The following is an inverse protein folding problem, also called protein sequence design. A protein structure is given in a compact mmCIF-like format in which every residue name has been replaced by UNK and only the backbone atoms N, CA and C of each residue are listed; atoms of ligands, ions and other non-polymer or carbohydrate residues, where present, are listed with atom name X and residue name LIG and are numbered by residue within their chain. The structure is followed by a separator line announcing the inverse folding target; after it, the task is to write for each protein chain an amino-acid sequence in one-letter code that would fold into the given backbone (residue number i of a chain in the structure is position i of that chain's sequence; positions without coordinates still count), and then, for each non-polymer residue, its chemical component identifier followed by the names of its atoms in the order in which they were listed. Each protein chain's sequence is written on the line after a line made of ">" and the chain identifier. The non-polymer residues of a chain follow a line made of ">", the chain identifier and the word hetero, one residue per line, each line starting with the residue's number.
data_IF_989292838000
#
_entry.id   IF_989292838000
#
_cell.length_a   1.000
_cell.length_b   1.000
_cell.length_c   1.000
_cell.angle_alpha   90.00
_cell.angle_beta   90.00
_cell.angle_gamma   90.00
#
_symmetry.space_group_name_H-M   'P 1'
#
loop_
_entity.id
_entity.type
_entity.pdbx_description
1 polymer ?
2 polymer ?
3 non-polymer ?
4 non-polymer ?
5 non-polymer ?
6 water ?
#
# COMPACT_ATOMS: atom_id res chain seq x y z
N UNK A 1 18.35 -2.68 8.03
CA UNK A 1 19.44 -2.31 7.09
C UNK A 1 18.86 -1.82 5.78
N UNK A 2 19.71 -1.23 4.93
CA UNK A 2 19.32 -0.72 3.61
C UNK A 2 19.63 -1.69 2.49
N UNK A 3 18.62 -2.06 1.79
CA UNK A 3 18.71 -2.98 0.66
C UNK A 3 17.69 -2.51 -0.39
N UNK A 4 18.05 -2.56 -1.64
CA UNK A 4 17.12 -2.29 -2.72
C UNK A 4 17.42 -3.23 -3.87
N UNK A 5 16.35 -3.72 -4.54
CA UNK A 5 16.50 -4.50 -5.77
C UNK A 5 15.26 -4.30 -6.63
N UNK A 6 15.41 -4.63 -7.90
CA UNK A 6 14.37 -4.37 -8.87
C UNK A 6 14.39 -5.33 -10.05
N UNK A 7 13.35 -6.15 -10.13
CA UNK A 7 13.15 -7.09 -11.25
C UNK A 7 11.85 -6.70 -11.95
N UNK A 8 11.96 -5.88 -13.03
CA UNK A 8 10.72 -5.52 -13.76
C UNK A 8 10.07 -6.70 -14.45
N UNK A 9 10.85 -7.76 -14.68
CA UNK A 9 10.45 -9.06 -15.15
C UNK A 9 11.54 -10.01 -14.73
N UNK A 10 11.38 -11.31 -15.00
CA UNK A 10 12.37 -12.32 -14.65
C UNK A 10 13.07 -12.91 -15.86
N UNK A 11 13.33 -12.02 -16.84
CA UNK A 11 14.38 -12.31 -17.83
C UNK A 11 15.78 -12.36 -17.22
N UNK A 12 15.91 -11.83 -16.02
CA UNK A 12 17.03 -12.06 -15.12
C UNK A 12 16.51 -12.68 -13.84
N UNK A 13 17.23 -13.65 -13.29
CA UNK A 13 17.07 -14.17 -11.95
C UNK A 13 18.38 -14.16 -11.18
N UNK A 14 19.21 -13.16 -11.52
CA UNK A 14 20.61 -13.10 -11.04
C UNK A 14 20.80 -13.32 -9.59
N UNK A 15 19.92 -12.68 -8.78
CA UNK A 15 20.09 -12.73 -7.31
C UNK A 15 19.07 -13.62 -6.60
N UNK A 16 18.35 -14.46 -7.34
CA UNK A 16 17.32 -15.30 -6.78
C UNK A 16 17.83 -16.71 -6.49
N UNK A 17 17.55 -17.28 -5.33
CA UNK A 17 17.82 -18.65 -4.94
C UNK A 17 16.56 -19.48 -5.06
N UNK A 18 16.63 -20.62 -5.73
CA UNK A 18 15.49 -21.52 -5.90
C UNK A 18 15.67 -22.71 -5.04
N UNK A 19 14.61 -23.10 -4.33
CA UNK A 19 14.65 -24.27 -3.45
C UNK A 19 13.38 -25.11 -3.61
N UNK A 20 13.53 -26.40 -3.35
CA UNK A 20 12.41 -27.28 -3.48
C UNK A 20 11.93 -27.32 -4.90
N UNK A 21 10.65 -27.22 -5.14
CA UNK A 21 10.06 -27.28 -6.42
C UNK A 21 10.03 -26.06 -7.28
N UNK A 22 10.62 -24.94 -6.82
CA UNK A 22 10.58 -23.67 -7.55
C UNK A 22 11.66 -23.58 -8.63
N UNK A 23 11.36 -22.88 -9.73
CA UNK A 23 12.35 -22.77 -10.82
C UNK A 23 11.97 -21.54 -11.68
N UNK A 24 12.96 -21.05 -12.44
CA UNK A 24 12.69 -19.98 -13.40
C UNK A 24 12.09 -20.54 -14.66
N UNK A 25 10.92 -20.09 -15.07
CA UNK A 25 10.27 -20.54 -16.32
C UNK A 25 9.30 -19.63 -16.99
N UNK A 26 9.46 -19.35 -18.27
CA UNK A 26 8.60 -18.40 -18.96
C UNK A 26 8.79 -16.98 -18.48
N UNK A 27 10.05 -16.69 -18.09
CA UNK A 27 10.45 -15.38 -17.64
C UNK A 27 9.69 -14.94 -16.35
N UNK A 28 9.36 -15.94 -15.54
CA UNK A 28 8.72 -15.74 -14.25
C UNK A 28 9.43 -16.62 -13.23
N UNK A 29 9.06 -16.44 -11.95
CA UNK A 29 9.37 -17.41 -10.91
C UNK A 29 8.20 -18.38 -10.82
N UNK A 30 8.43 -19.65 -11.12
CA UNK A 30 7.38 -20.67 -11.01
C UNK A 30 7.56 -21.39 -9.71
N UNK A 31 6.63 -21.24 -8.75
CA UNK A 31 6.87 -21.68 -7.39
C UNK A 31 6.72 -23.17 -7.16
N UNK A 32 5.83 -23.80 -7.94
CA UNK A 32 5.63 -25.24 -7.77
C UNK A 32 5.78 -25.86 -9.18
N UNK A 33 6.18 -27.13 -9.25
CA UNK A 33 6.57 -27.69 -10.53
C UNK A 33 5.35 -28.21 -11.36
N UNK A 34 5.62 -28.29 -12.65
CA UNK A 34 4.70 -28.88 -13.60
C UNK A 34 5.44 -30.01 -14.31
N UNK A 35 4.67 -30.99 -14.77
CA UNK A 35 5.27 -32.14 -15.48
C UNK A 35 5.49 -31.73 -16.96
N UNK A 36 5.97 -32.69 -17.71
CA UNK A 36 6.38 -32.48 -19.10
C UNK A 36 5.19 -32.01 -19.99
N UNK A 37 3.97 -32.37 -19.59
CA UNK A 37 2.75 -31.92 -20.25
C UNK A 37 2.12 -30.67 -19.69
N UNK A 38 2.82 -30.01 -18.76
CA UNK A 38 2.32 -28.79 -18.16
C UNK A 38 1.36 -29.00 -17.03
N UNK A 39 1.17 -30.23 -16.57
CA UNK A 39 0.21 -30.48 -15.50
C UNK A 39 0.86 -30.21 -14.11
N UNK A 40 0.15 -29.45 -13.23
CA UNK A 40 0.68 -29.24 -11.89
C UNK A 40 0.99 -30.54 -11.13
N UNK A 41 2.11 -30.63 -10.49
CA UNK A 41 2.51 -31.80 -9.74
C UNK A 41 1.94 -31.65 -8.33
N UNK A 42 1.27 -32.66 -7.83
CA UNK A 42 0.63 -32.64 -6.52
C UNK A 42 1.65 -32.78 -5.37
N UNK A 43 1.30 -32.22 -4.19
CA UNK A 43 2.11 -32.39 -2.99
C UNK A 43 3.56 -31.96 -3.20
N UNK A 44 3.74 -30.73 -3.66
CA UNK A 44 5.09 -30.15 -3.77
C UNK A 44 5.08 -28.74 -3.21
N UNK A 45 6.23 -28.29 -2.76
CA UNK A 45 6.36 -26.88 -2.34
C UNK A 45 7.65 -26.35 -2.89
N UNK A 46 7.80 -25.05 -3.02
CA UNK A 46 9.03 -24.42 -3.52
C UNK A 46 9.16 -23.06 -2.89
N UNK A 47 10.41 -22.58 -2.79
CA UNK A 47 10.72 -21.21 -2.43
C UNK A 47 11.58 -20.56 -3.52
N UNK A 48 11.33 -19.28 -3.76
CA UNK A 48 12.21 -18.46 -4.57
C UNK A 48 12.52 -17.24 -3.73
N UNK A 49 13.78 -17.05 -3.37
CA UNK A 49 14.14 -16.05 -2.33
C UNK A 49 15.18 -15.12 -2.90
N UNK A 50 15.15 -13.86 -2.44
CA UNK A 50 16.28 -12.95 -2.70
C UNK A 50 17.45 -13.43 -1.90
N UNK A 51 18.61 -13.64 -2.56
CA UNK A 51 19.67 -14.40 -1.92
C UNK A 51 20.38 -13.74 -0.72
N UNK A 52 20.36 -12.40 -0.68
CA UNK A 52 21.15 -11.71 0.33
C UNK A 52 20.32 -11.42 1.57
N UNK A 53 20.90 -11.69 2.74
CA UNK A 53 20.22 -11.38 3.98
C UNK A 53 20.22 -9.89 4.26
N UNK A 54 19.26 -9.44 5.09
CA UNK A 54 19.18 -8.05 5.58
C UNK A 54 18.76 -8.11 7.02
N UNK A 55 18.74 -6.94 7.66
CA UNK A 55 18.33 -6.85 9.07
C UNK A 55 17.07 -5.96 9.18
N UNK A 56 16.27 -6.18 10.20
CA UNK A 56 15.04 -5.41 10.40
C UNK A 56 15.09 -4.47 11.58
N UNK A 57 16.19 -4.40 12.31
CA UNK A 57 16.26 -3.42 13.41
C UNK A 57 16.17 -1.99 12.82
N UNK A 58 15.28 -1.17 13.42
CA UNK A 58 15.13 0.20 13.02
C UNK A 58 15.03 0.40 11.51
N UNK A 59 14.14 -0.37 10.92
CA UNK A 59 13.96 -0.40 9.48
C UNK A 59 12.50 -0.35 9.07
N UNK A 60 12.23 0.34 7.94
CA UNK A 60 10.95 0.25 7.23
C UNK A 60 11.27 -0.38 5.89
N UNK A 61 10.24 -0.98 5.26
CA UNK A 61 10.46 -1.46 3.89
C UNK A 61 9.16 -1.38 3.05
N UNK A 62 9.37 -1.39 1.74
CA UNK A 62 8.29 -1.44 0.76
C UNK A 62 8.71 -2.48 -0.26
N UNK A 63 7.72 -3.34 -0.60
CA UNK A 63 7.98 -4.29 -1.73
C UNK A 63 6.72 -4.43 -2.54
N UNK A 64 6.88 -4.67 -3.83
CA UNK A 64 5.76 -4.88 -4.71
C UNK A 64 6.13 -5.99 -5.68
N UNK A 65 5.08 -6.77 -6.06
CA UNK A 65 5.29 -7.84 -7.02
C UNK A 65 4.01 -8.03 -7.79
N UNK A 66 4.17 -8.62 -8.95
CA UNK A 66 3.03 -9.10 -9.73
C UNK A 66 2.99 -10.60 -9.82
N UNK A 67 1.76 -11.16 -9.95
CA UNK A 67 1.63 -12.60 -9.85
C UNK A 67 0.45 -13.08 -10.67
N UNK A 68 0.51 -14.34 -11.03
CA UNK A 68 -0.59 -15.04 -11.66
C UNK A 68 -0.80 -16.38 -10.97
N UNK A 69 -2.04 -16.77 -10.76
CA UNK A 69 -2.45 -18.12 -10.37
C UNK A 69 -3.10 -18.78 -11.57
N UNK A 70 -2.50 -19.93 -11.97
CA UNK A 70 -3.10 -20.71 -13.04
C UNK A 70 -3.77 -21.94 -12.45
N UNK A 71 -5.05 -22.11 -12.69
CA UNK A 71 -5.78 -23.24 -12.21
C UNK A 71 -6.26 -24.06 -13.35
N UNK A 72 -6.38 -25.34 -13.07
CA UNK A 72 -6.83 -26.31 -14.09
C UNK A 72 -8.12 -27.01 -13.64
N UNK A 73 -8.72 -26.53 -12.55
CA UNK A 73 -9.92 -27.13 -11.99
C UNK A 73 -10.60 -26.06 -11.14
N UNK A 74 -11.82 -26.36 -10.72
CA UNK A 74 -12.56 -25.53 -9.79
C UNK A 74 -12.11 -25.77 -8.34
N UNK A 75 -11.24 -26.76 -8.10
CA UNK A 75 -10.76 -27.07 -6.76
C UNK A 75 -9.24 -26.98 -6.64
N UNK A 76 -8.67 -25.85 -6.96
CA UNK A 76 -7.23 -25.64 -6.79
C UNK A 76 -6.75 -25.67 -5.35
N UNK A 77 -5.51 -26.06 -5.16
CA UNK A 77 -4.87 -25.94 -3.85
C UNK A 77 -3.42 -25.83 -4.07
N UNK A 78 -2.64 -25.10 -3.24
CA UNK A 78 -3.06 -24.46 -1.94
C UNK A 78 -2.85 -22.95 -1.86
N UNK A 79 -2.04 -22.40 -2.74
CA UNK A 79 -1.78 -20.98 -2.77
C UNK A 79 -0.30 -20.65 -2.62
N UNK A 80 -0.02 -19.44 -2.23
CA UNK A 80 1.36 -19.01 -2.09
C UNK A 80 1.44 -17.89 -1.09
N UNK A 81 2.67 -17.50 -0.76
CA UNK A 81 2.87 -16.41 0.18
C UNK A 81 4.15 -15.68 -0.12
N UNK A 82 4.22 -14.41 0.23
CA UNK A 82 5.50 -13.70 0.41
C UNK A 82 5.86 -13.79 1.89
N UNK A 83 7.13 -14.13 2.22
CA UNK A 83 7.48 -14.37 3.62
C UNK A 83 8.82 -13.76 3.94
N UNK A 84 9.01 -13.56 5.25
CA UNK A 84 10.30 -13.21 5.86
C UNK A 84 10.60 -14.25 6.92
N UNK A 85 11.84 -14.72 6.93
CA UNK A 85 12.27 -15.75 7.88
C UNK A 85 13.81 -15.68 7.98
N UNK A 86 14.40 -16.41 8.93
CA UNK A 86 15.86 -16.42 8.98
C UNK A 86 16.51 -17.01 7.71
N UNK A 87 17.80 -16.76 7.47
CA UNK A 87 18.36 -17.16 6.18
C UNK A 87 18.45 -18.64 5.93
N UNK A 88 18.39 -19.45 6.93
CA UNK A 88 18.46 -20.90 6.79
C UNK A 88 17.07 -21.53 6.71
N UNK A 89 16.04 -20.72 6.70
CA UNK A 89 14.67 -21.25 6.62
C UNK A 89 14.47 -22.12 5.37
N UNK A 90 14.08 -23.36 5.52
CA UNK A 90 13.97 -24.25 4.34
C UNK A 90 12.56 -24.28 3.81
N UNK A 91 12.36 -24.85 2.64
CA UNK A 91 11.03 -25.26 2.23
C UNK A 91 10.43 -26.28 3.17
N UNK A 92 9.28 -25.94 3.75
CA UNK A 92 8.62 -26.84 4.66
C UNK A 92 7.49 -27.56 3.99
N UNK A 93 6.49 -28.02 4.73
CA UNK A 93 5.52 -28.98 4.17
C UNK A 93 4.68 -28.39 3.08
N UNK A 94 4.38 -29.22 2.09
CA UNK A 94 3.47 -28.91 1.01
C UNK A 94 1.98 -28.89 1.50
N UNK A 95 1.05 -28.78 0.58
CA UNK A 95 -0.33 -28.68 0.96
C UNK A 95 -0.61 -27.39 1.69
N UNK A 96 -1.52 -27.46 2.67
CA UNK A 96 -2.02 -26.27 3.32
C UNK A 96 -1.04 -25.54 4.19
N UNK A 97 0.07 -26.17 4.48
CA UNK A 97 1.16 -25.50 5.19
C UNK A 97 1.89 -24.52 4.33
N UNK A 98 1.65 -24.52 3.03
CA UNK A 98 2.14 -23.46 2.15
C UNK A 98 3.63 -23.40 2.00
N UNK A 99 4.33 -24.52 2.30
CA UNK A 99 5.76 -24.51 2.31
C UNK A 99 6.37 -23.75 3.47
N UNK A 100 5.56 -23.35 4.46
CA UNK A 100 6.07 -22.45 5.54
C UNK A 100 6.07 -23.05 6.91
N UNK A 101 5.40 -24.20 7.11
CA UNK A 101 5.26 -24.78 8.44
C UNK A 101 5.47 -26.29 8.39
N UNK A 102 5.84 -26.85 9.54
CA UNK A 102 5.86 -28.30 9.79
C UNK A 102 4.57 -28.71 10.48
N UNK A 103 4.01 -29.88 10.12
CA UNK A 103 2.73 -30.26 10.73
C UNK A 103 2.69 -30.33 12.25
N UNK A 104 3.74 -30.75 12.89
CA UNK A 104 3.75 -30.92 14.29
C UNK A 104 3.77 -29.62 15.12
N UNK A 105 4.05 -28.53 14.43
CA UNK A 105 4.19 -27.22 15.11
C UNK A 105 3.48 -26.06 14.39
N UNK A 106 2.64 -26.32 13.39
CA UNK A 106 2.14 -25.28 12.50
C UNK A 106 1.28 -24.21 13.16
N UNK A 107 0.66 -24.52 14.29
CA UNK A 107 -0.14 -23.49 14.94
C UNK A 107 0.48 -23.02 16.28
N UNK A 108 1.70 -23.42 16.55
CA UNK A 108 2.43 -23.11 17.83
C UNK A 108 3.32 -21.90 17.55
N UNK A 109 2.84 -20.73 18.00
CA UNK A 109 3.58 -19.52 17.69
C UNK A 109 4.99 -19.49 18.31
N UNK A 110 5.18 -20.16 19.44
CA UNK A 110 6.49 -20.20 20.06
C UNK A 110 7.50 -21.05 19.30
N UNK A 111 6.99 -21.91 18.40
CA UNK A 111 7.85 -22.86 17.71
C UNK A 111 8.26 -22.38 16.30
N UNK A 112 7.79 -21.22 15.88
CA UNK A 112 8.06 -20.68 14.55
C UNK A 112 8.65 -19.32 14.54
N UNK A 113 9.36 -18.95 13.50
CA UNK A 113 9.84 -17.59 13.31
C UNK A 113 9.70 -17.32 11.80
N UNK A 114 8.49 -16.89 11.41
CA UNK A 114 8.16 -16.63 10.00
C UNK A 114 6.96 -15.69 10.02
N UNK A 115 7.02 -14.68 9.17
CA UNK A 115 5.89 -13.74 8.95
C UNK A 115 5.59 -13.76 7.46
N UNK A 116 4.31 -13.82 7.10
CA UNK A 116 3.92 -13.92 5.70
C UNK A 116 2.66 -13.21 5.36
N UNK A 117 2.49 -12.85 4.09
CA UNK A 117 1.22 -12.50 3.51
C UNK A 117 0.84 -13.63 2.57
N UNK A 118 -0.23 -14.33 2.89
CA UNK A 118 -0.66 -15.54 2.16
C UNK A 118 -1.86 -15.26 1.25
N UNK A 119 -1.89 -16.01 0.18
CA UNK A 119 -2.91 -15.99 -0.85
C UNK A 119 -3.43 -17.44 -0.89
N UNK A 120 -4.51 -17.70 -0.18
CA UNK A 120 -4.92 -19.07 0.19
C UNK A 120 -6.10 -19.52 -0.65
N UNK A 121 -5.87 -20.54 -1.48
CA UNK A 121 -6.89 -21.02 -2.44
C UNK A 121 -7.70 -22.19 -1.93
N UNK A 122 -7.39 -22.76 -0.76
CA UNK A 122 -8.00 -23.99 -0.30
C UNK A 122 -8.33 -23.84 1.20
N UNK A 123 -9.63 -23.95 1.52
CA UNK A 123 -10.07 -23.85 2.89
C UNK A 123 -9.70 -25.16 3.62
N UNK A 124 -8.77 -25.09 4.53
CA UNK A 124 -8.32 -26.26 5.27
C UNK A 124 -9.27 -26.55 6.42
N UNK A 125 -9.59 -27.81 6.60
CA UNK A 125 -10.38 -28.30 7.73
C UNK A 125 -9.55 -28.57 8.97
N UNK A 126 -8.22 -28.65 8.80
CA UNK A 126 -7.32 -29.10 9.84
C UNK A 126 -6.93 -28.07 10.88
N UNK A 127 -7.25 -26.83 10.59
CA UNK A 127 -7.04 -25.74 11.51
C UNK A 127 -8.09 -24.65 11.15
N UNK A 128 -8.19 -23.62 12.02
CA UNK A 128 -9.17 -22.59 11.80
C UNK A 128 -8.77 -21.76 10.58
N UNK A 129 -9.69 -21.73 9.59
CA UNK A 129 -9.69 -20.90 8.41
C UNK A 129 -11.03 -20.37 8.15
N UNK A 130 -11.14 -19.17 7.51
CA UNK A 130 -12.47 -18.77 7.08
C UNK A 130 -12.98 -19.71 6.02
N UNK A 131 -14.30 -19.78 5.86
CA UNK A 131 -14.92 -20.70 4.87
C UNK A 131 -15.01 -20.08 3.48
N UNK A 132 -13.95 -19.47 3.03
CA UNK A 132 -13.84 -18.93 1.70
C UNK A 132 -12.35 -18.74 1.44
N UNK A 133 -11.98 -18.65 0.18
CA UNK A 133 -10.63 -18.29 -0.21
C UNK A 133 -10.30 -16.92 0.37
N UNK A 134 -9.03 -16.73 0.74
CA UNK A 134 -8.72 -15.58 1.56
C UNK A 134 -7.26 -15.11 1.35
N UNK A 135 -7.01 -13.87 1.67
CA UNK A 135 -5.69 -13.28 1.83
C UNK A 135 -5.50 -13.01 3.30
N UNK A 136 -4.34 -13.34 3.84
CA UNK A 136 -4.09 -13.23 5.25
C UNK A 136 -2.69 -12.77 5.59
N UNK A 137 -2.53 -12.27 6.81
CA UNK A 137 -1.26 -12.01 7.45
C UNK A 137 -1.02 -13.10 8.49
N UNK A 138 0.10 -13.83 8.35
CA UNK A 138 0.50 -14.91 9.23
C UNK A 138 1.69 -14.50 10.08
N UNK A 139 1.58 -14.68 11.38
CA UNK A 139 2.70 -14.35 12.29
C UNK A 139 2.98 -15.60 13.12
N UNK A 140 3.95 -16.40 12.68
CA UNK A 140 4.42 -17.56 13.44
C UNK A 140 3.37 -18.71 13.51
N UNK A 141 2.37 -18.73 12.62
CA UNK A 141 1.31 -19.74 12.62
C UNK A 141 0.66 -19.74 11.27
N UNK A 142 0.16 -20.92 10.89
CA UNK A 142 -0.65 -21.07 9.69
C UNK A 142 -2.06 -20.53 9.84
N UNK A 143 -2.50 -20.29 11.08
CA UNK A 143 -3.78 -19.61 11.36
C UNK A 143 -3.55 -18.12 11.32
N UNK A 144 -4.06 -17.46 10.30
CA UNK A 144 -3.78 -16.04 10.12
C UNK A 144 -4.27 -15.17 11.28
N UNK A 145 -3.55 -14.13 11.60
CA UNK A 145 -3.96 -13.18 12.65
C UNK A 145 -4.90 -12.13 12.10
N UNK A 146 -4.88 -11.93 10.79
CA UNK A 146 -5.76 -10.96 10.06
C UNK A 146 -6.07 -11.55 8.71
N UNK A 147 -7.34 -11.66 8.33
CA UNK A 147 -7.71 -12.37 7.15
C UNK A 147 -8.84 -11.62 6.47
N UNK A 148 -8.94 -11.67 5.15
CA UNK A 148 -10.01 -11.08 4.42
C UNK A 148 -10.41 -11.95 3.26
N UNK A 149 -11.68 -11.91 2.85
CA UNK A 149 -12.17 -12.71 1.70
C UNK A 149 -11.46 -12.30 0.43
N UNK A 150 -11.01 -13.30 -0.33
CA UNK A 150 -10.42 -13.13 -1.66
C UNK A 150 -11.51 -13.61 -2.64
N UNK A 151 -12.00 -12.68 -3.48
CA UNK A 151 -13.14 -13.02 -4.35
C UNK A 151 -12.77 -14.11 -5.34
N UNK A 152 -13.68 -15.09 -5.55
CA UNK A 152 -13.37 -16.14 -6.50
C UNK A 152 -13.19 -15.57 -7.92
N UNK A 153 -13.95 -14.53 -8.26
CA UNK A 153 -13.74 -13.90 -9.60
C UNK A 153 -12.30 -13.52 -9.83
N UNK A 154 -11.65 -12.96 -8.77
CA UNK A 154 -10.25 -12.57 -8.90
C UNK A 154 -9.32 -13.82 -8.85
N UNK A 155 -9.59 -14.80 -7.96
CA UNK A 155 -8.81 -16.00 -7.89
C UNK A 155 -8.66 -16.63 -9.26
N UNK A 156 -9.80 -16.75 -9.99
CA UNK A 156 -9.88 -17.54 -11.22
C UNK A 156 -9.72 -16.67 -12.47
N UNK A 157 -9.36 -15.41 -12.31
CA UNK A 157 -9.29 -14.46 -13.41
C UNK A 157 -8.21 -14.69 -14.44
N UNK A 158 -7.12 -15.36 -14.02
CA UNK A 158 -5.91 -15.51 -14.83
C UNK A 158 -5.24 -14.16 -15.07
N UNK A 159 -5.62 -13.11 -14.31
CA UNK A 159 -5.00 -11.82 -14.48
C UNK A 159 -3.65 -11.75 -13.79
N UNK A 160 -2.83 -10.82 -14.28
CA UNK A 160 -1.61 -10.43 -13.61
C UNK A 160 -1.99 -9.41 -12.54
N UNK A 161 -2.01 -9.87 -11.28
CA UNK A 161 -2.41 -9.06 -10.14
C UNK A 161 -1.15 -8.40 -9.51
N UNK A 162 -1.38 -7.38 -8.71
CA UNK A 162 -0.29 -6.70 -8.03
C UNK A 162 -0.48 -6.79 -6.50
N UNK A 163 0.62 -6.94 -5.80
CA UNK A 163 0.61 -6.79 -4.35
C UNK A 163 1.65 -5.74 -3.97
N UNK A 164 1.27 -4.96 -2.94
CA UNK A 164 2.16 -3.97 -2.29
C UNK A 164 2.21 -4.40 -0.85
N UNK A 165 3.37 -4.59 -0.30
CA UNK A 165 3.53 -4.96 1.11
C UNK A 165 4.55 -3.98 1.73
N UNK A 166 4.10 -3.29 2.81
CA UNK A 166 4.96 -2.33 3.43
C UNK A 166 5.02 -2.60 4.92
N UNK A 167 6.12 -2.13 5.53
CA UNK A 167 6.27 -2.24 6.99
C UNK A 167 6.79 -0.89 7.45
N UNK A 168 6.00 -0.26 8.34
CA UNK A 168 6.40 0.98 8.99
C UNK A 168 7.06 0.60 10.30
N UNK A 169 8.38 0.80 10.35
CA UNK A 169 9.14 0.40 11.51
C UNK A 169 9.00 1.32 12.72
N UNK A 170 8.33 2.46 12.57
CA UNK A 170 8.02 3.34 13.71
C UNK A 170 6.73 2.91 14.39
N UNK A 171 5.67 2.72 13.61
CA UNK A 171 4.40 2.31 14.15
C UNK A 171 4.28 0.76 14.32
N UNK A 172 5.23 0.01 13.75
CA UNK A 172 5.29 -1.45 13.82
C UNK A 172 4.06 -2.03 13.17
N UNK A 173 3.77 -1.56 11.94
CA UNK A 173 2.58 -2.04 11.21
C UNK A 173 2.98 -2.61 9.84
N UNK A 174 2.46 -3.84 9.62
CA UNK A 174 2.66 -4.51 8.32
C UNK A 174 1.35 -4.37 7.55
N UNK A 175 1.41 -3.91 6.30
CA UNK A 175 0.24 -3.68 5.49
C UNK A 175 0.42 -4.38 4.15
N UNK A 176 -0.68 -4.96 3.65
CA UNK A 176 -0.74 -5.42 2.24
C UNK A 176 -1.93 -4.76 1.52
N UNK A 177 -1.66 -4.26 0.32
CA UNK A 177 -2.69 -3.88 -0.67
C UNK A 177 -2.54 -4.81 -1.84
N UNK A 178 -3.65 -5.40 -2.26
CA UNK A 178 -3.63 -6.31 -3.41
C UNK A 178 -4.64 -5.76 -4.43
N UNK A 179 -4.25 -5.66 -5.68
CA UNK A 179 -5.11 -5.08 -6.73
C UNK A 179 -5.15 -5.97 -7.94
N UNK A 180 -6.35 -6.07 -8.53
CA UNK A 180 -6.60 -6.78 -9.78
C UNK A 180 -6.94 -5.79 -10.85
N UNK A 181 -6.43 -5.92 -12.07
CA UNK A 181 -6.77 -4.96 -13.17
C UNK A 181 -8.27 -5.14 -13.50
N UNK A 182 -9.05 -4.11 -13.45
CA UNK A 182 -10.52 -4.33 -13.62
C UNK A 182 -11.11 -5.49 -12.70
N UNK A 183 -10.54 -5.68 -11.50
CA UNK A 183 -11.10 -6.55 -10.48
C UNK A 183 -11.05 -5.95 -9.07
N UNK A 184 -10.95 -6.81 -8.06
CA UNK A 184 -10.96 -6.38 -6.68
C UNK A 184 -9.72 -5.71 -6.17
N UNK A 185 -9.93 -4.96 -5.09
CA UNK A 185 -8.86 -4.43 -4.29
C UNK A 185 -9.01 -4.88 -2.85
N UNK A 186 -7.87 -5.13 -2.21
CA UNK A 186 -7.86 -5.70 -0.86
C UNK A 186 -6.89 -4.97 0.02
N UNK A 187 -7.29 -4.72 1.27
CA UNK A 187 -6.44 -3.99 2.20
C UNK A 187 -6.40 -4.74 3.55
N UNK A 188 -5.21 -5.06 4.05
CA UNK A 188 -5.04 -5.66 5.35
C UNK A 188 -3.89 -5.08 6.07
N UNK A 189 -4.05 -4.72 7.35
CA UNK A 189 -2.97 -4.22 8.14
C UNK A 189 -2.98 -4.85 9.55
N UNK A 190 -1.82 -4.96 10.13
CA UNK A 190 -1.65 -5.60 11.46
C UNK A 190 -0.45 -5.00 12.16
N UNK A 191 -0.64 -4.75 13.45
CA UNK A 191 0.49 -4.33 14.30
C UNK A 191 1.29 -5.54 14.72
N UNK A 192 2.59 -5.56 14.31
CA UNK A 192 3.51 -6.63 14.65
C UNK A 192 4.91 -6.05 14.66
N UNK A 193 5.62 -6.33 15.76
CA UNK A 193 7.01 -5.86 15.90
C UNK A 193 7.99 -6.85 15.28
N UNK A 194 8.35 -6.58 14.02
CA UNK A 194 9.19 -7.55 13.30
C UNK A 194 10.56 -7.59 13.87
N UNK A 195 11.13 -6.47 14.36
CA UNK A 195 12.47 -6.55 14.89
C UNK A 195 12.55 -7.41 16.19
N UNK A 196 11.44 -7.47 16.92
CA UNK A 196 11.36 -8.36 18.09
C UNK A 196 11.40 -9.83 17.68
N UNK A 197 10.65 -10.16 16.62
CA UNK A 197 10.62 -11.54 16.14
C UNK A 197 11.96 -11.92 15.53
N UNK A 198 12.61 -10.98 14.81
CA UNK A 198 13.78 -11.23 14.03
C UNK A 198 14.91 -10.27 14.47
N UNK A 199 15.63 -10.64 15.55
CA UNK A 199 16.71 -9.75 16.01
C UNK A 199 17.95 -9.83 15.20
N UNK A 200 18.05 -10.83 14.34
CA UNK A 200 19.22 -11.02 13.46
C UNK A 200 18.99 -10.77 11.99
N UNK A 201 19.53 -11.66 11.21
CA UNK A 201 19.38 -11.53 9.77
C UNK A 201 18.11 -12.27 9.33
N UNK A 202 17.57 -11.81 8.20
CA UNK A 202 16.43 -12.48 7.53
C UNK A 202 16.67 -12.47 6.03
N UNK A 203 15.90 -13.35 5.34
CA UNK A 203 15.73 -13.24 3.88
C UNK A 203 14.24 -13.15 3.59
N UNK A 204 13.92 -12.47 2.47
CA UNK A 204 12.56 -12.38 1.96
C UNK A 204 12.41 -13.19 0.67
N UNK A 205 11.23 -13.80 0.48
CA UNK A 205 11.00 -14.54 -0.72
C UNK A 205 9.58 -15.02 -0.80
N UNK A 206 9.35 -15.94 -1.70
CA UNK A 206 8.02 -16.49 -2.01
C UNK A 206 8.04 -17.97 -1.74
N UNK A 207 6.89 -18.46 -1.26
CA UNK A 207 6.68 -19.90 -1.05
C UNK A 207 5.38 -20.30 -1.71
N UNK A 208 5.33 -21.35 -2.52
CA UNK A 208 4.13 -21.86 -3.09
C UNK A 208 3.97 -23.30 -2.72
N UNK A 209 2.72 -23.80 -2.79
CA UNK A 209 2.50 -25.23 -2.50
C UNK A 209 1.29 -25.79 -3.22
N UNK A 210 1.42 -27.06 -3.55
CA UNK A 210 0.27 -27.89 -3.96
C UNK A 210 0.18 -28.99 -2.91
N UNK A 211 -0.95 -29.71 -2.84
CA UNK A 211 -2.18 -29.36 -3.49
C UNK A 211 -2.43 -30.03 -4.81
N UNK A 212 -3.11 -29.33 -5.70
CA UNK A 212 -3.57 -29.91 -6.95
C UNK A 212 -4.07 -28.85 -7.88
N UNK A 213 -3.89 -29.01 -9.18
CA UNK A 213 -4.58 -28.22 -10.15
C UNK A 213 -4.26 -26.75 -10.13
N UNK A 214 -3.04 -26.39 -9.68
CA UNK A 214 -2.69 -24.98 -9.49
C UNK A 214 -1.21 -24.80 -9.66
N UNK A 215 -0.78 -23.72 -10.31
CA UNK A 215 0.58 -23.28 -10.32
C UNK A 215 0.58 -21.79 -10.02
N UNK A 216 1.60 -21.31 -9.28
CA UNK A 216 1.70 -19.93 -8.90
C UNK A 216 2.98 -19.35 -9.51
N UNK A 217 2.85 -18.15 -10.14
CA UNK A 217 3.95 -17.54 -10.84
C UNK A 217 4.14 -16.10 -10.37
N UNK A 218 5.37 -15.69 -10.13
CA UNK A 218 5.71 -14.29 -9.82
C UNK A 218 6.29 -13.66 -11.09
N UNK A 219 5.74 -12.54 -11.56
CA UNK A 219 6.12 -11.92 -12.79
C UNK A 219 7.07 -10.77 -12.70
N UNK A 220 7.14 -10.12 -11.51
CA UNK A 220 8.04 -8.97 -11.29
C UNK A 220 8.11 -8.78 -9.78
N UNK A 221 9.17 -8.08 -9.35
CA UNK A 221 9.40 -7.91 -7.89
C UNK A 221 10.41 -6.79 -7.66
N UNK A 222 10.04 -5.80 -6.81
CA UNK A 222 11.04 -4.83 -6.39
C UNK A 222 10.89 -4.65 -4.86
N UNK A 223 11.95 -4.12 -4.26
CA UNK A 223 12.05 -4.03 -2.77
C UNK A 223 12.96 -2.87 -2.45
N UNK A 224 12.57 -2.14 -1.36
CA UNK A 224 13.53 -1.17 -0.77
C UNK A 224 13.31 -1.17 0.72
N UNK A 225 14.43 -1.09 1.48
CA UNK A 225 14.38 -0.92 2.92
C UNK A 225 15.26 0.22 3.27
N UNK A 226 14.80 0.94 4.33
CA UNK A 226 15.55 2.15 4.76
C UNK A 226 15.55 2.21 6.32
N UNK A 227 16.55 2.87 6.89
CA UNK A 227 16.58 3.09 8.32
C UNK A 227 15.50 4.10 8.77
N UNK A 228 14.95 3.84 9.93
CA UNK A 228 14.03 4.73 10.58
C UNK A 228 14.76 5.85 11.37
N UNK A 229 16.08 5.85 11.49
CA UNK A 229 16.77 6.94 12.32
C UNK A 229 17.18 8.18 11.55
N UNK B 1 -19.83 2.40 3.33
CA UNK B 1 -20.62 2.07 2.14
C UNK B 1 -19.69 1.68 0.99
N UNK B 2 -20.28 1.21 -0.10
CA UNK B 2 -19.58 0.69 -1.27
C UNK B 2 -19.66 1.75 -2.37
N UNK B 3 -18.50 2.18 -2.77
CA UNK B 3 -18.33 3.19 -3.85
C UNK B 3 -17.04 2.81 -4.62
N UNK B 4 -17.09 2.95 -5.93
CA UNK B 4 -15.91 2.80 -6.73
C UNK B 4 -15.96 3.82 -7.88
N UNK B 5 -14.79 4.35 -8.21
CA UNK B 5 -14.64 5.22 -9.35
C UNK B 5 -13.21 5.06 -9.94
N UNK B 6 -13.03 5.52 -11.16
CA UNK B 6 -11.77 5.38 -11.86
C UNK B 6 -11.62 6.45 -12.94
N UNK B 7 -10.56 7.23 -12.80
CA UNK B 7 -10.15 8.30 -13.73
C UNK B 7 -8.75 7.92 -14.21
N UNK B 8 -8.62 7.25 -15.34
CA UNK B 8 -7.28 6.91 -15.87
C UNK B 8 -6.55 8.19 -16.27
N UNK B 9 -7.36 9.23 -16.58
CA UNK B 9 -6.88 10.61 -16.74
C UNK B 9 -8.13 11.44 -16.46
N UNK B 10 -7.98 12.76 -16.59
CA UNK B 10 -9.11 13.69 -16.32
C UNK B 10 -9.61 14.39 -17.60
N UNK B 11 -9.58 13.62 -18.68
CA UNK B 11 -10.26 14.05 -19.88
C UNK B 11 -11.69 14.45 -19.56
N UNK B 12 -12.34 13.61 -18.77
CA UNK B 12 -13.61 13.92 -18.17
C UNK B 12 -13.39 14.26 -16.71
N UNK B 13 -14.10 15.32 -16.28
CA UNK B 13 -14.19 15.70 -14.88
C UNK B 13 -15.60 15.66 -14.37
N UNK B 14 -16.39 14.81 -15.02
CA UNK B 14 -17.64 14.47 -14.46
C UNK B 14 -17.38 13.90 -13.05
N UNK B 15 -18.24 14.36 -12.15
CA UNK B 15 -18.32 13.94 -10.77
C UNK B 15 -17.12 14.44 -9.99
N UNK B 16 -16.41 15.46 -10.49
CA UNK B 16 -15.44 16.21 -9.73
C UNK B 16 -15.96 17.61 -9.42
N UNK B 17 -15.89 18.03 -8.15
CA UNK B 17 -16.33 19.31 -7.73
C UNK B 17 -15.06 20.11 -7.46
N UNK B 18 -14.95 21.23 -8.16
CA UNK B 18 -13.78 22.17 -7.99
C UNK B 18 -14.20 23.33 -7.11
N UNK B 19 -13.33 23.73 -6.16
CA UNK B 19 -13.58 24.87 -5.33
C UNK B 19 -12.29 25.64 -5.16
N UNK B 20 -12.43 26.93 -4.86
CA UNK B 20 -11.26 27.73 -4.67
C UNK B 20 -10.50 27.92 -5.99
N UNK B 21 -9.19 27.77 -5.91
CA UNK B 21 -8.37 27.97 -7.11
C UNK B 21 -8.06 26.73 -7.91
N UNK B 22 -8.74 25.60 -7.67
CA UNK B 22 -8.52 24.36 -8.44
C UNK B 22 -9.34 24.34 -9.73
N UNK B 23 -8.75 23.72 -10.76
CA UNK B 23 -9.42 23.66 -12.07
C UNK B 23 -8.92 22.50 -12.87
N UNK B 24 -9.70 22.10 -13.91
CA UNK B 24 -9.17 21.07 -14.85
C UNK B 24 -8.18 21.74 -15.81
N UNK B 25 -7.08 21.08 -16.12
CA UNK B 25 -6.09 21.56 -17.06
C UNK B 25 -5.45 20.40 -17.78
N UNK B 26 -5.59 20.36 -19.12
CA UNK B 26 -4.94 19.30 -19.95
C UNK B 26 -5.03 17.88 -19.33
N UNK B 27 -6.23 17.50 -19.04
CA UNK B 27 -6.49 16.16 -18.58
C UNK B 27 -5.91 15.84 -17.18
N UNK B 28 -5.65 16.88 -16.38
CA UNK B 28 -5.22 16.75 -14.99
C UNK B 28 -6.12 17.62 -14.11
N UNK B 29 -6.02 17.41 -12.82
CA UNK B 29 -6.56 18.34 -11.83
C UNK B 29 -5.41 19.26 -11.41
N UNK B 30 -5.56 20.56 -11.67
CA UNK B 30 -4.59 21.57 -11.23
C UNK B 30 -5.09 22.17 -9.95
N UNK B 31 -4.36 21.96 -8.85
CA UNK B 31 -4.95 22.29 -7.55
C UNK B 31 -4.84 23.75 -7.17
N UNK B 32 -3.84 24.44 -7.70
CA UNK B 32 -3.64 25.85 -7.41
C UNK B 32 -3.43 26.57 -8.74
N UNK B 33 -3.84 27.83 -8.82
CA UNK B 33 -3.90 28.52 -10.13
C UNK B 33 -2.55 29.11 -10.58
N UNK B 34 -2.45 29.31 -11.89
CA UNK B 34 -1.32 29.95 -12.49
C UNK B 34 -1.90 31.16 -13.29
N UNK B 35 -1.10 32.18 -13.47
CA UNK B 35 -1.53 33.36 -14.27
C UNK B 35 -1.34 33.11 -15.74
N UNK B 36 -1.67 34.08 -16.58
CA UNK B 36 -1.61 33.92 -18.01
C UNK B 36 -0.20 33.77 -18.57
N UNK B 37 0.81 34.04 -17.78
CA UNK B 37 2.17 33.69 -18.08
C UNK B 37 2.64 32.30 -17.55
N UNK B 38 1.71 31.58 -16.94
CA UNK B 38 2.01 30.27 -16.33
C UNK B 38 2.68 30.30 -14.98
N UNK B 39 2.77 31.45 -14.37
CA UNK B 39 3.48 31.59 -13.14
C UNK B 39 2.50 31.23 -12.00
N UNK B 40 2.95 30.39 -11.05
CA UNK B 40 2.11 30.08 -9.87
C UNK B 40 1.70 31.37 -9.13
N UNK B 41 0.44 31.44 -8.75
CA UNK B 41 -0.05 32.58 -8.00
C UNK B 41 0.07 32.35 -6.50
N UNK B 42 0.67 33.26 -5.80
CA UNK B 42 0.90 33.19 -4.35
C UNK B 42 -0.40 33.28 -3.54
N UNK B 43 -0.37 32.60 -2.39
CA UNK B 43 -1.54 32.68 -1.43
C UNK B 43 -2.84 32.29 -2.00
N UNK B 44 -2.91 31.06 -2.50
CA UNK B 44 -4.10 30.46 -3.02
C UNK B 44 -4.31 29.05 -2.48
N UNK B 45 -5.55 28.60 -2.40
CA UNK B 45 -5.88 27.24 -2.05
C UNK B 45 -6.94 26.74 -2.98
N UNK B 46 -6.95 25.42 -3.33
CA UNK B 46 -7.98 24.85 -4.15
C UNK B 46 -8.29 23.44 -3.69
N UNK B 47 -9.53 23.02 -3.94
CA UNK B 47 -9.95 21.64 -3.71
C UNK B 47 -10.54 21.08 -4.97
N UNK B 48 -10.22 19.79 -5.22
CA UNK B 48 -10.93 19.04 -6.24
C UNK B 48 -11.37 17.76 -5.58
N UNK B 49 -12.67 17.56 -5.51
CA UNK B 49 -13.29 16.49 -4.68
C UNK B 49 -14.22 15.59 -5.50
N UNK B 50 -14.24 14.29 -5.20
CA UNK B 50 -15.22 13.45 -5.81
C UNK B 50 -16.60 13.83 -5.25
N UNK B 51 -17.54 14.08 -6.15
CA UNK B 51 -18.75 14.78 -5.76
C UNK B 51 -19.72 13.94 -4.91
N UNK B 52 -19.69 12.63 -4.98
CA UNK B 52 -20.62 11.75 -4.29
C UNK B 52 -20.15 11.37 -2.89
N UNK B 53 -20.99 11.66 -1.89
CA UNK B 53 -20.61 11.28 -0.56
C UNK B 53 -20.69 9.77 -0.33
N UNK B 54 -19.92 9.31 0.66
CA UNK B 54 -19.97 7.93 1.08
C UNK B 54 -19.89 7.89 2.62
N UNK B 55 -20.03 6.70 3.19
CA UNK B 55 -19.99 6.53 4.61
C UNK B 55 -18.84 5.63 4.99
N UNK B 56 -18.31 5.81 6.21
CA UNK B 56 -17.17 5.03 6.68
C UNK B 56 -17.48 3.98 7.72
N UNK B 57 -18.72 3.85 8.14
CA UNK B 57 -19.08 2.83 9.10
C UNK B 57 -18.82 1.47 8.51
N UNK B 58 -18.09 0.61 9.24
CA UNK B 58 -17.84 -0.79 8.81
C UNK B 58 -17.36 -0.86 7.35
N UNK B 59 -16.33 0.00 7.06
CA UNK B 59 -15.82 0.11 5.66
C UNK B 59 -14.30 0.12 5.66
N UNK B 60 -13.75 -0.57 4.64
CA UNK B 60 -12.35 -0.44 4.25
C UNK B 60 -12.31 0.27 2.88
N UNK B 61 -11.18 0.94 2.58
CA UNK B 61 -11.06 1.51 1.26
C UNK B 61 -9.61 1.46 0.76
N UNK B 62 -9.47 1.58 -0.55
CA UNK B 62 -8.22 1.65 -1.24
C UNK B 62 -8.35 2.76 -2.30
N UNK B 63 -7.33 3.63 -2.37
CA UNK B 63 -7.32 4.65 -3.41
C UNK B 63 -5.86 4.80 -3.89
N UNK B 64 -5.73 5.14 -5.15
CA UNK B 64 -4.43 5.37 -5.74
C UNK B 64 -4.55 6.57 -6.70
N UNK B 65 -3.47 7.33 -6.78
CA UNK B 65 -3.45 8.45 -7.70
C UNK B 65 -2.02 8.69 -8.15
N UNK B 66 -1.85 9.37 -9.28
CA UNK B 66 -0.55 9.82 -9.74
C UNK B 66 -0.54 11.33 -9.71
N UNK B 67 0.64 11.90 -9.50
CA UNK B 67 0.76 13.33 -9.30
C UNK B 67 2.10 13.88 -9.76
N UNK B 68 2.13 15.17 -10.05
CA UNK B 68 3.37 15.89 -10.37
C UNK B 68 3.37 17.19 -9.61
N UNK B 69 4.52 17.49 -9.02
CA UNK B 69 4.81 18.80 -8.46
C UNK B 69 5.72 19.55 -9.43
N UNK B 70 5.28 20.70 -9.87
CA UNK B 70 6.08 21.57 -10.73
C UNK B 70 6.56 22.75 -9.91
N UNK B 71 7.87 22.94 -9.82
CA UNK B 71 8.49 24.04 -9.09
C UNK B 71 9.20 24.94 -10.03
N UNK B 72 9.33 26.19 -9.60
CA UNK B 72 10.05 27.17 -10.37
C UNK B 72 11.18 27.79 -9.60
N UNK B 73 11.44 27.27 -8.41
CA UNK B 73 12.53 27.68 -7.60
C UNK B 73 12.89 26.59 -6.61
N UNK B 74 13.98 26.76 -5.91
CA UNK B 74 14.39 25.82 -4.88
C UNK B 74 13.68 25.99 -3.54
N UNK B 75 12.77 26.99 -3.50
CA UNK B 75 11.96 27.29 -2.34
C UNK B 75 10.47 27.24 -2.59
N UNK B 76 10.00 26.09 -3.04
CA UNK B 76 8.55 25.98 -3.31
C UNK B 76 7.71 25.90 -2.00
N UNK B 77 6.47 26.34 -2.12
CA UNK B 77 5.50 26.21 -1.03
C UNK B 77 4.11 26.13 -1.60
N UNK B 78 3.16 25.37 -1.00
CA UNK B 78 3.26 24.70 0.32
C UNK B 78 3.13 23.18 0.25
N UNK B 79 2.52 22.71 -0.83
CA UNK B 79 2.23 21.28 -0.98
C UNK B 79 0.78 20.98 -1.25
N UNK B 80 0.42 19.71 -1.05
CA UNK B 80 -0.96 19.26 -1.26
C UNK B 80 -1.25 18.08 -0.36
N UNK B 81 -2.52 17.71 -0.34
CA UNK B 81 -2.97 16.55 0.42
C UNK B 81 -4.14 15.89 -0.25
N UNK B 82 -4.21 14.58 0.00
CA UNK B 82 -5.47 13.86 -0.22
C UNK B 82 -6.17 13.85 1.15
N UNK B 83 -7.45 14.13 1.20
CA UNK B 83 -8.18 14.31 2.45
C UNK B 83 -9.59 13.71 2.39
N UNK B 84 -10.07 13.44 3.59
CA UNK B 84 -11.42 12.99 3.83
C UNK B 84 -12.03 14.02 4.81
N UNK B 85 -13.23 14.46 4.51
CA UNK B 85 -13.94 15.43 5.36
C UNK B 85 -15.44 15.30 5.06
N UNK B 86 -16.27 15.90 5.91
CA UNK B 86 -17.72 15.94 5.60
C UNK B 86 -18.03 16.68 4.28
N UNK B 87 -19.21 16.43 3.73
CA UNK B 87 -19.51 17.01 2.41
C UNK B 87 -19.55 18.51 2.37
N UNK B 88 -19.76 19.19 3.50
CA UNK B 88 -19.77 20.66 3.57
C UNK B 88 -18.44 21.33 3.74
N UNK B 89 -17.37 20.53 3.70
CA UNK B 89 -16.06 21.06 4.02
C UNK B 89 -15.67 22.13 2.98
N UNK B 90 -15.37 23.33 3.42
CA UNK B 90 -14.98 24.42 2.48
C UNK B 90 -13.49 24.49 2.28
N UNK B 91 -13.07 25.30 1.32
CA UNK B 91 -11.68 25.62 1.11
C UNK B 91 -11.25 26.51 2.29
N UNK B 92 -10.27 26.09 3.04
CA UNK B 92 -9.76 26.80 4.16
C UNK B 92 -8.50 27.62 3.82
N UNK B 93 -7.61 27.93 4.77
CA UNK B 93 -6.60 28.87 4.55
C UNK B 93 -5.51 28.35 3.60
N UNK B 94 -5.06 29.27 2.77
CA UNK B 94 -3.87 29.14 1.90
C UNK B 94 -2.60 29.05 2.72
N UNK B 95 -1.45 28.93 2.05
CA UNK B 95 -0.21 28.81 2.72
C UNK B 95 -0.06 27.43 3.39
N UNK B 96 0.63 27.44 4.54
CA UNK B 96 1.02 26.18 5.21
C UNK B 96 -0.13 25.38 5.76
N UNK B 97 -1.31 26.01 5.86
CA UNK B 97 -2.53 25.36 6.27
C UNK B 97 -3.07 24.39 5.20
N UNK B 98 -2.50 24.46 3.98
CA UNK B 98 -2.80 23.49 2.90
C UNK B 98 -4.22 23.45 2.43
N UNK B 99 -4.96 24.56 2.69
CA UNK B 99 -6.35 24.58 2.37
C UNK B 99 -7.31 23.79 3.26
N UNK B 100 -6.76 23.27 4.36
CA UNK B 100 -7.45 22.34 5.22
C UNK B 100 -7.77 22.81 6.62
N UNK B 101 -7.14 23.92 7.03
CA UNK B 101 -7.29 24.42 8.42
C UNK B 101 -7.38 25.95 8.39
N UNK B 102 -7.80 26.52 9.54
CA UNK B 102 -7.78 27.94 9.82
C UNK B 102 -6.85 28.20 10.97
N UNK B 103 -6.16 29.33 11.01
CA UNK B 103 -5.16 29.61 12.02
C UNK B 103 -5.56 29.44 13.46
N UNK B 104 -6.76 29.88 13.79
CA UNK B 104 -7.13 29.86 15.19
C UNK B 104 -7.36 28.48 15.78
N UNK B 105 -7.62 27.52 14.92
CA UNK B 105 -7.96 26.17 15.40
C UNK B 105 -7.07 25.09 14.72
N UNK B 106 -5.99 25.50 14.07
CA UNK B 106 -5.24 24.52 13.25
C UNK B 106 -4.61 23.37 13.97
N UNK B 107 -4.30 23.54 15.24
CA UNK B 107 -3.73 22.49 16.07
C UNK B 107 -4.66 21.99 17.17
N UNK B 108 -5.94 22.38 17.10
CA UNK B 108 -6.91 21.92 18.04
C UNK B 108 -7.76 20.81 17.48
N UNK B 109 -7.46 19.57 17.96
CA UNK B 109 -8.11 18.41 17.38
C UNK B 109 -9.58 18.33 17.63
N UNK B 110 -10.08 19.05 18.67
CA UNK B 110 -11.50 19.02 18.94
C UNK B 110 -12.29 19.95 18.00
N UNK B 111 -11.60 20.80 17.27
CA UNK B 111 -12.24 21.81 16.44
C UNK B 111 -12.17 21.53 14.98
N UNK B 112 -11.59 20.40 14.56
CA UNK B 112 -11.48 19.93 13.20
C UNK B 112 -12.11 18.56 13.01
N UNK B 113 -12.51 18.26 11.80
CA UNK B 113 -12.94 16.93 11.41
C UNK B 113 -12.40 16.75 9.95
N UNK B 114 -11.14 16.31 9.88
CA UNK B 114 -10.49 16.15 8.61
C UNK B 114 -9.29 15.25 8.86
N UNK B 115 -9.09 14.29 7.96
CA UNK B 115 -7.93 13.39 7.97
C UNK B 115 -7.28 13.46 6.58
N UNK B 116 -5.97 13.56 6.56
CA UNK B 116 -5.25 13.79 5.29
C UNK B 116 -3.94 13.03 5.28
N UNK B 117 -3.45 12.80 4.08
CA UNK B 117 -2.06 12.46 3.79
C UNK B 117 -1.51 13.67 3.02
N UNK B 118 -0.51 14.33 3.67
CA UNK B 118 0.07 15.56 3.14
C UNK B 118 1.42 15.31 2.51
N UNK B 119 1.72 16.12 1.52
CA UNK B 119 2.99 16.17 0.79
C UNK B 119 3.43 17.63 0.99
N UNK B 120 4.35 17.83 1.96
CA UNK B 120 4.60 19.17 2.52
C UNK B 120 5.96 19.64 2.00
N UNK B 121 5.94 20.67 1.14
CA UNK B 121 7.17 21.18 0.52
C UNK B 121 7.84 22.33 1.29
N UNK B 122 7.19 22.84 2.34
CA UNK B 122 7.71 24.02 2.99
C UNK B 122 7.71 23.80 4.54
N UNK B 123 8.88 23.94 5.15
CA UNK B 123 8.98 23.78 6.57
C UNK B 123 8.46 25.03 7.28
N UNK B 124 7.32 24.86 7.93
CA UNK B 124 6.69 25.97 8.68
C UNK B 124 7.33 26.09 10.03
N UNK B 125 7.51 27.36 10.42
CA UNK B 125 8.01 27.73 11.72
C UNK B 125 6.82 28.05 12.70
N UNK B 126 5.62 28.19 12.18
CA UNK B 126 4.50 28.68 12.96
C UNK B 126 3.85 27.55 13.81
N UNK B 127 4.23 26.30 13.54
CA UNK B 127 3.80 25.13 14.33
C UNK B 127 4.89 24.08 14.19
N UNK B 128 4.82 23.01 14.96
CA UNK B 128 5.84 21.99 14.96
C UNK B 128 5.76 21.18 13.67
N UNK B 129 6.87 21.21 12.94
CA UNK B 129 7.11 20.39 11.75
C UNK B 129 8.52 19.90 11.78
N UNK B 130 8.82 18.79 11.09
CA UNK B 130 10.20 18.41 10.97
C UNK B 130 11.01 19.43 10.14
N UNK B 131 12.31 19.44 10.33
CA UNK B 131 13.16 20.43 9.67
C UNK B 131 13.61 19.96 8.25
N UNK B 132 12.70 19.32 7.52
CA UNK B 132 12.90 18.87 6.14
C UNK B 132 11.55 18.71 5.51
N UNK B 133 11.50 18.72 4.17
CA UNK B 133 10.29 18.40 3.48
C UNK B 133 9.85 17.02 3.89
N UNK B 134 8.56 16.76 3.89
CA UNK B 134 7.99 15.57 4.52
C UNK B 134 6.65 15.18 3.98
N UNK B 135 6.38 13.87 4.08
CA UNK B 135 5.03 13.29 3.86
C UNK B 135 4.49 12.93 5.23
N UNK B 136 3.23 13.25 5.50
CA UNK B 136 2.66 13.01 6.80
C UNK B 136 1.22 12.57 6.79
N UNK B 137 0.78 11.96 7.90
CA UNK B 137 -0.59 11.68 8.18
C UNK B 137 -1.08 12.76 9.17
N UNK B 138 -2.12 13.45 8.83
CA UNK B 138 -2.75 14.51 9.65
C UNK B 138 -4.11 14.04 10.12
N UNK B 139 -4.33 14.10 11.44
CA UNK B 139 -5.60 13.72 12.05
C UNK B 139 -6.11 14.96 12.83
N UNK B 140 -7.00 15.72 12.21
CA UNK B 140 -7.65 16.87 12.90
C UNK B 140 -6.65 17.93 13.35
N UNK B 141 -5.49 18.04 12.76
CA UNK B 141 -4.48 19.02 13.08
C UNK B 141 -3.52 19.17 11.91
N UNK B 142 -2.93 20.34 11.73
CA UNK B 142 -1.87 20.58 10.75
C UNK B 142 -0.52 20.04 11.25
N UNK B 143 -0.39 19.66 12.54
CA UNK B 143 0.78 19.06 13.07
C UNK B 143 0.60 17.53 12.88
N UNK B 144 1.34 16.95 11.93
CA UNK B 144 1.17 15.49 11.56
C UNK B 144 1.45 14.59 12.75
N UNK B 145 0.64 13.56 12.87
CA UNK B 145 0.77 12.56 13.93
C UNK B 145 1.85 11.54 13.54
N UNK B 146 2.16 11.39 12.25
CA UNK B 146 3.15 10.44 11.72
C UNK B 146 3.77 11.15 10.52
N UNK B 147 5.09 11.23 10.45
CA UNK B 147 5.76 12.00 9.43
C UNK B 147 7.02 11.33 9.04
N UNK B 148 7.36 11.45 7.76
CA UNK B 148 8.64 10.88 7.26
C UNK B 148 9.30 11.89 6.33
N UNK B 149 10.61 11.82 6.23
CA UNK B 149 11.41 12.73 5.37
C UNK B 149 11.06 12.43 3.91
N UNK B 150 10.81 13.45 3.13
CA UNK B 150 10.57 13.37 1.69
C UNK B 150 11.83 13.90 1.02
N UNK B 151 12.55 13.03 0.31
CA UNK B 151 13.82 13.41 -0.24
C UNK B 151 13.69 14.45 -1.29
N UNK B 152 14.62 15.41 -1.26
CA UNK B 152 14.59 16.50 -2.25
C UNK B 152 14.71 16.01 -3.67
N UNK B 153 15.53 14.95 -3.87
CA UNK B 153 15.64 14.40 -5.22
C UNK B 153 14.28 14.02 -5.80
N UNK B 154 13.42 13.48 -4.95
CA UNK B 154 12.06 13.12 -5.34
C UNK B 154 11.19 14.36 -5.49
N UNK B 155 11.22 15.27 -4.51
CA UNK B 155 10.43 16.49 -4.56
C UNK B 155 10.58 17.24 -5.88
N UNK B 156 11.85 17.37 -6.32
CA UNK B 156 12.25 18.14 -7.49
C UNK B 156 12.44 17.31 -8.76
N UNK B 157 11.97 16.04 -8.75
CA UNK B 157 12.24 15.11 -9.85
C UNK B 157 11.47 15.47 -11.12
N UNK B 158 10.33 16.14 -11.01
CA UNK B 158 9.39 16.37 -12.16
C UNK B 158 8.78 15.04 -12.63
N UNK B 159 8.94 13.99 -11.82
CA UNK B 159 8.36 12.72 -12.20
C UNK B 159 6.88 12.63 -11.92
N UNK B 160 6.16 11.75 -12.66
CA UNK B 160 4.81 11.35 -12.30
C UNK B 160 4.97 10.28 -11.21
N UNK B 161 4.70 10.65 -9.96
CA UNK B 161 4.77 9.82 -8.78
C UNK B 161 3.47 9.16 -8.52
N UNK B 162 3.48 8.07 -7.70
CA UNK B 162 2.25 7.36 -7.38
C UNK B 162 2.07 7.33 -5.86
N UNK B 163 0.82 7.47 -5.43
CA UNK B 163 0.46 7.27 -4.04
C UNK B 163 -0.62 6.19 -3.97
N UNK B 164 -0.54 5.35 -2.92
CA UNK B 164 -1.51 4.37 -2.58
C UNK B 164 -1.94 4.67 -1.15
N UNK B 165 -3.24 4.84 -0.89
CA UNK B 165 -3.71 5.11 0.50
C UNK B 165 -4.82 4.12 0.78
N UNK B 166 -4.66 3.38 1.89
CA UNK B 166 -5.63 2.40 2.23
C UNK B 166 -6.07 2.51 3.69
N UNK B 167 -7.26 2.05 3.97
CA UNK B 167 -7.76 2.02 5.31
C UNK B 167 -8.38 0.65 5.61
N UNK B 168 -7.84 0.01 6.62
CA UNK B 168 -8.34 -1.31 7.06
C UNK B 168 -9.35 -0.99 8.18
N UNK B 169 -10.64 -1.19 7.88
CA UNK B 169 -11.67 -0.88 8.85
C UNK B 169 -11.83 -1.85 9.99
N UNK B 170 -11.14 -2.98 9.92
CA UNK B 170 -11.10 -3.94 11.06
C UNK B 170 -10.01 -3.55 12.05
N UNK B 171 -8.77 -3.36 11.56
CA UNK B 171 -7.70 -2.96 12.48
C UNK B 171 -7.65 -1.41 12.77
N UNK B 172 -8.44 -0.67 12.02
CA UNK B 172 -8.48 0.81 12.19
C UNK B 172 -7.17 1.47 11.86
N UNK B 173 -6.57 1.05 10.73
CA UNK B 173 -5.23 1.55 10.35
C UNK B 173 -5.27 2.21 8.97
N UNK B 174 -4.79 3.46 8.91
CA UNK B 174 -4.60 4.18 7.66
C UNK B 174 -3.13 4.09 7.23
N UNK B 175 -2.92 3.73 5.96
CA UNK B 175 -1.58 3.52 5.41
C UNK B 175 -1.42 4.30 4.14
N UNK B 176 -0.26 4.90 3.94
CA UNK B 176 0.14 5.46 2.66
C UNK B 176 1.45 4.80 2.19
N UNK B 177 1.48 4.47 0.93
CA UNK B 177 2.74 4.10 0.24
C UNK B 177 2.91 5.13 -0.87
N UNK B 178 4.06 5.73 -0.99
CA UNK B 178 4.34 6.70 -2.09
C UNK B 178 5.58 6.20 -2.83
N UNK B 179 5.50 6.15 -4.16
CA UNK B 179 6.59 5.63 -4.95
C UNK B 179 6.96 6.60 -6.09
N UNK B 180 8.28 6.70 -6.35
CA UNK B 180 8.79 7.45 -7.48
C UNK B 180 9.51 6.50 -8.44
N UNK B 181 9.33 6.74 -9.75
CA UNK B 181 10.03 5.90 -10.75
C UNK B 181 11.53 6.15 -10.68
N UNK B 182 12.28 5.10 -10.41
CA UNK B 182 13.71 5.21 -10.18
C UNK B 182 14.09 6.17 -9.06
N UNK B 183 13.22 6.28 -8.06
CA UNK B 183 13.40 7.16 -6.93
C UNK B 183 12.97 6.51 -5.64
N UNK B 184 12.65 7.33 -4.66
CA UNK B 184 12.34 6.83 -3.35
C UNK B 184 10.97 6.20 -3.20
N UNK B 185 10.86 5.36 -2.16
CA UNK B 185 9.60 4.76 -1.73
C UNK B 185 9.41 5.16 -0.28
N UNK B 186 8.18 5.41 0.08
CA UNK B 186 7.81 5.93 1.41
C UNK B 186 6.63 5.10 1.96
N UNK B 187 6.68 4.81 3.26
CA UNK B 187 5.68 4.05 3.97
C UNK B 187 5.31 4.69 5.26
N UNK B 188 4.04 4.92 5.44
CA UNK B 188 3.52 5.51 6.75
C UNK B 188 2.25 4.82 7.09
N UNK B 189 2.09 4.41 8.34
CA UNK B 189 0.86 3.77 8.83
C UNK B 189 0.51 4.31 10.23
N UNK B 190 -0.73 4.46 10.53
CA UNK B 190 -1.21 5.04 11.78
C UNK B 190 -2.57 4.48 12.16
N UNK B 191 -2.72 4.12 13.45
CA UNK B 191 -4.01 3.69 14.00
C UNK B 191 -4.90 4.94 14.22
N UNK B 192 -6.04 4.92 13.61
CA UNK B 192 -7.09 5.94 13.82
C UNK B 192 -8.44 5.41 13.44
N UNK B 193 -9.47 5.64 14.28
CA UNK B 193 -10.78 5.10 13.99
C UNK B 193 -11.57 6.17 13.16
N UNK B 194 -11.58 6.01 11.83
CA UNK B 194 -12.21 6.96 10.95
C UNK B 194 -13.73 6.96 11.14
N UNK B 195 -14.35 5.83 11.47
CA UNK B 195 -15.75 5.80 11.65
C UNK B 195 -16.17 6.59 12.86
N UNK B 196 -15.33 6.68 13.86
CA UNK B 196 -15.65 7.46 15.05
C UNK B 196 -15.51 8.97 14.75
N UNK B 197 -14.51 9.34 13.96
CA UNK B 197 -14.32 10.77 13.60
C UNK B 197 -15.39 11.24 12.66
N UNK B 198 -15.83 10.38 11.73
CA UNK B 198 -16.77 10.67 10.66
C UNK B 198 -18.02 9.76 10.73
N UNK B 199 -18.95 10.10 11.63
CA UNK B 199 -20.10 9.22 11.84
C UNK B 199 -21.15 9.30 10.79
N UNK B 200 -21.05 10.28 9.88
CA UNK B 200 -22.09 10.46 8.87
C UNK B 200 -21.52 10.23 7.47
N UNK B 201 -21.70 11.22 6.64
CA UNK B 201 -21.17 11.20 5.28
C UNK B 201 -19.83 11.93 5.22
N UNK B 202 -19.03 11.45 4.26
CA UNK B 202 -17.78 12.12 3.88
C UNK B 202 -17.67 12.22 2.34
N UNK B 203 -16.74 13.09 1.92
CA UNK B 203 -16.18 13.07 0.56
C UNK B 203 -14.69 13.00 0.63
N UNK B 204 -14.08 12.41 -0.43
CA UNK B 204 -12.66 12.35 -0.57
C UNK B 204 -12.23 13.25 -1.73
N UNK B 205 -11.08 13.84 -1.58
CA UNK B 205 -10.51 14.70 -2.62
C UNK B 205 -9.15 15.23 -2.28
N UNK B 206 -8.76 16.26 -3.02
CA UNK B 206 -7.41 16.82 -2.91
C UNK B 206 -7.52 18.31 -2.57
N UNK B 207 -6.53 18.77 -1.81
CA UNK B 207 -6.37 20.18 -1.45
C UNK B 207 -4.95 20.61 -1.70
N UNK B 208 -4.76 21.69 -2.45
CA UNK B 208 -3.44 22.22 -2.65
C UNK B 208 -3.37 23.67 -2.23
N UNK B 209 -2.16 24.13 -1.88
CA UNK B 209 -2.01 25.53 -1.52
C UNK B 209 -0.63 26.11 -1.86
N UNK B 210 -0.64 27.42 -2.14
CA UNK B 210 0.53 28.22 -2.22
C UNK B 210 0.42 29.35 -1.14
N UNK B 211 1.53 29.97 -0.72
CA UNK B 211 2.85 29.58 -1.09
C UNK B 211 3.42 30.34 -2.29
N UNK B 212 4.31 29.70 -3.04
CA UNK B 212 5.12 30.33 -4.06
C UNK B 212 5.79 29.25 -4.88
N UNK B 213 5.94 29.57 -6.17
CA UNK B 213 6.85 28.83 -7.04
C UNK B 213 6.52 27.36 -7.21
N UNK B 214 5.25 27.00 -7.11
CA UNK B 214 4.78 25.63 -7.08
C UNK B 214 3.42 25.49 -7.62
N UNK B 215 3.19 24.45 -8.40
CA UNK B 215 1.85 24.01 -8.76
C UNK B 215 1.78 22.49 -8.58
N UNK B 216 0.61 21.99 -8.20
CA UNK B 216 0.41 20.56 -7.90
C UNK B 216 -0.68 20.05 -8.89
N UNK B 217 -0.38 18.91 -9.54
CA UNK B 217 -1.29 18.34 -10.48
C UNK B 217 -1.59 16.84 -10.17
N UNK B 218 -2.85 16.47 -10.30
CA UNK B 218 -3.24 15.07 -10.18
C UNK B 218 -3.55 14.54 -11.56
N UNK B 219 -2.81 13.49 -11.96
CA UNK B 219 -2.92 12.96 -13.31
C UNK B 219 -3.93 11.80 -13.51
N UNK B 220 -4.14 11.05 -12.44
CA UNK B 220 -5.06 9.89 -12.49
C UNK B 220 -5.54 9.58 -11.07
N UNK B 221 -6.62 8.84 -10.92
CA UNK B 221 -7.17 8.54 -9.59
C UNK B 221 -8.22 7.46 -9.62
N UNK B 222 -8.07 6.46 -8.78
CA UNK B 222 -9.15 5.50 -8.61
C UNK B 222 -9.40 5.24 -7.14
N UNK B 223 -10.54 4.64 -6.85
CA UNK B 223 -10.99 4.47 -5.45
C UNK B 223 -11.94 3.29 -5.38
N UNK B 224 -11.85 2.50 -4.34
CA UNK B 224 -12.89 1.49 -4.03
C UNK B 224 -13.06 1.37 -2.52
N UNK B 225 -14.29 1.22 -2.10
CA UNK B 225 -14.62 0.91 -0.72
C UNK B 225 -15.52 -0.28 -0.62
N UNK B 226 -15.38 -1.02 0.48
CA UNK B 226 -16.08 -2.23 0.71
C UNK B 226 -16.51 -2.34 2.14
N UNK B 227 -17.58 -3.06 2.40
CA UNK B 227 -18.03 -3.32 3.76
C UNK B 227 -17.15 -4.36 4.44
N UNK B 228 -16.89 -4.16 5.74
CA UNK B 228 -16.24 -5.14 6.57
C UNK B 228 -17.19 -6.18 7.22
N UNK B 229 -18.44 -6.19 6.86
CA UNK B 229 -19.33 -7.30 7.28
C UNK B 229 -19.39 -8.45 6.27
N UNK C 2 -9.52 -34.37 7.33
CA UNK C 2 -8.30 -33.89 6.66
C UNK C 2 -8.16 -34.48 5.25
N UNK C 3 -7.50 -33.73 4.40
CA UNK C 3 -7.18 -34.20 3.06
C UNK C 3 -5.86 -34.93 2.97
N UNK C 4 -5.15 -35.04 4.09
CA UNK C 4 -3.84 -35.68 4.07
C UNK C 4 -3.94 -37.16 3.85
N UNK C 5 -3.19 -37.60 2.81
CA UNK C 5 -3.28 -38.96 2.35
C UNK C 5 -4.41 -39.14 1.35
N UNK D 2 7.52 33.95 11.32
CA UNK D 2 6.41 33.57 10.40
C UNK D 2 6.62 34.15 8.99
N UNK D 3 6.24 33.41 7.96
CA UNK D 3 6.23 33.98 6.63
C UNK D 3 4.99 34.79 6.26
N UNK D 4 4.07 34.94 7.20
CA UNK D 4 2.81 35.71 6.94
C UNK D 4 3.01 37.22 7.28
#
# INVERSE_FOLDING_TARGET
>A
SELSFNYPNFQSVEDITFQGGASPRNETLQLTPTDSNGIPIRQRAGHAVYSQPFQLRDTSFYTTFTFVIRTTSNSPADGFAIFIAPPDFPVKRYGGYLGLFEPNTATNTSANKVVAVEFDTWVNTEWKEPRYRHIGIDVNSIVSVRVTRWQDKDVFSRSIATAHVGYDGISKILTAFVTYPDGGNYVLSHVVDLAEIFPGDVRIGFSGATGQYETQYIHSWSFSSTSTNLLRDGARHHHHHH
>B
SELSFNYPNFQSVEDITFQGGASPRNETLQLTPTDSNGIPIRQRAGHAVYSQPFQLRDTSFYTTFTFVIRTTSNSPADGFAIFIAPPDFPVKRYGGYLGLFEPNTATNTSANKVVAVEFDTWVNTEWKEPRYRHIGIDVNSIVSVRVTRWQDKDVFSRSIATAHVGYDGISKILTAFVTYPDGGNYVLSHVVDLAEIFPGDVRIGFSGATGQYETQYIHSWSFSSTSTNLLRDGARHHHHHH
>C
XSSVG
>D
XSSVG
#
